data_IF_198837363920
#
_entry.id   IF_198837363920
#
_cell.length_a   1.000
_cell.length_b   1.000
_cell.length_c   1.000
_cell.angle_alpha   90.00
_cell.angle_beta   90.00
_cell.angle_gamma   90.00
#
_symmetry.space_group_name_H-M   'P 1'
#
loop_
_entity.id
_entity.type
_entity.pdbx_description
1 polymer ?
#
# COMPACT_ATOMS: atom_id res chain seq x y z
N UNK A 1 16.89 -3.61 -21.11
CA UNK A 1 17.29 -3.40 -19.73
C UNK A 1 17.07 -1.93 -19.97
N UNK A 2 16.37 -1.59 -18.39
CA UNK A 2 16.28 -0.24 -17.87
C UNK A 2 17.45 0.28 -17.88
N UNK A 3 17.60 1.68 -18.69
CA UNK A 3 18.59 2.72 -18.25
C UNK A 3 18.72 3.73 -17.36
N UNK A 4 19.18 3.48 -16.61
CA UNK A 4 18.96 4.44 -15.16
C UNK A 4 20.38 5.16 -14.89
N UNK A 5 20.05 6.53 -14.89
CA UNK A 5 21.12 7.60 -14.49
C UNK A 5 20.72 8.29 -13.64
N UNK A 6 21.76 9.03 -12.94
CA UNK A 6 21.37 10.19 -11.90
C UNK A 6 21.68 11.58 -12.35
N UNK A 7 20.73 12.21 -11.86
CA UNK A 7 20.91 14.00 -12.51
C UNK A 7 20.91 15.16 -11.46
N UNK A 8 21.59 15.89 -10.62
CA UNK A 8 21.46 16.92 -10.47
C UNK A 8 21.93 18.50 -10.86
N UNK A 9 20.91 19.14 -10.37
CA UNK A 9 20.34 20.27 -10.59
C UNK A 9 20.50 21.15 -9.58
N UNK A 10 20.37 22.50 -9.27
CA UNK A 10 21.17 23.44 -8.03
C UNK A 10 19.68 23.31 -7.29
N UNK A 11 18.71 22.77 -7.51
CA UNK A 11 17.90 22.61 -6.25
C UNK A 11 16.91 21.34 -5.86
N UNK A 12 17.43 20.72 -7.20
CA UNK A 12 17.08 19.25 -7.16
C UNK A 12 17.77 18.18 -7.74
N UNK A 13 17.78 16.85 -6.96
CA UNK A 13 18.10 15.46 -7.75
C UNK A 13 16.99 14.86 -8.10
N UNK A 14 17.31 13.84 -9.40
CA UNK A 14 16.40 13.23 -9.84
C UNK A 14 17.58 11.92 -10.38
N UNK A 15 16.72 11.07 -10.32
CA UNK A 15 16.69 9.57 -11.10
C UNK A 15 15.99 9.77 -12.55
N UNK A 16 16.52 8.75 -13.26
CA UNK A 16 16.05 9.00 -14.49
C UNK A 16 16.23 7.77 -15.27
N UNK A 17 15.04 7.08 -15.56
CA UNK A 17 14.90 6.31 -16.19
C UNK A 17 14.58 6.04 -18.10
N UNK A 18 15.63 5.95 -18.68
CA UNK A 18 15.52 6.23 -20.18
C UNK A 18 14.49 5.17 -20.09
N UNK A 19 13.81 5.18 -21.61
CA UNK A 19 12.80 4.00 -22.27
C UNK A 19 13.09 4.51 -23.79
N UNK A 20 13.20 3.31 -24.33
CA UNK A 20 13.65 3.48 -25.71
C UNK A 20 12.58 3.11 -27.17
N UNK A 21 11.02 3.08 -26.28
CA UNK A 21 9.77 3.46 -27.13
C UNK A 21 8.56 4.10 -26.68
N UNK A 22 8.01 4.87 -27.48
CA UNK A 22 6.97 5.74 -27.03
C UNK A 22 5.96 4.55 -27.13
N UNK A 23 5.68 3.22 -27.31
CA UNK A 23 4.45 2.00 -26.94
C UNK A 23 4.24 2.00 -25.39
N UNK A 24 4.04 3.27 -24.97
CA UNK A 24 3.25 3.20 -23.94
C UNK A 24 1.63 3.49 -23.29
N UNK A 25 1.17 3.47 -22.81
CA UNK A 25 -0.05 3.74 -22.37
C UNK A 25 -0.11 5.54 -22.00
N UNK A 26 -0.54 6.16 -22.75
CA UNK A 26 -0.99 7.40 -22.58
C UNK A 26 -1.43 8.14 -21.59
N UNK A 27 -2.42 6.93 -20.93
CA UNK A 27 -3.23 7.21 -19.98
C UNK A 27 -2.38 7.25 -18.59
N UNK A 28 -1.77 6.15 -18.57
CA UNK A 28 -0.80 5.69 -17.24
C UNK A 28 0.13 7.06 -17.24
N UNK A 29 0.83 7.62 -18.15
CA UNK A 29 2.04 8.48 -18.33
C UNK A 29 1.30 9.68 -17.78
N UNK A 30 -0.05 10.28 -18.03
CA UNK A 30 -0.82 11.36 -17.73
C UNK A 30 -1.40 10.98 -16.33
N UNK A 31 -1.50 9.80 -15.45
CA UNK A 31 -2.05 9.91 -14.44
C UNK A 31 -0.40 9.69 -13.32
N UNK A 32 0.48 9.49 -13.96
CA UNK A 32 1.80 9.63 -13.29
C UNK A 32 2.42 11.40 -13.12
N UNK A 33 2.45 11.80 -14.16
CA UNK A 33 2.81 13.03 -14.38
C UNK A 33 2.00 14.37 -14.09
N UNK A 34 0.64 14.22 -14.00
CA UNK A 34 -0.18 15.07 -13.81
C UNK A 34 -1.09 15.23 -12.49
N UNK A 35 -0.63 14.43 -11.71
CA UNK A 35 -1.23 13.94 -10.72
C UNK A 35 -0.28 13.64 -9.41
N UNK A 36 -0.36 13.82 -7.70
CA UNK A 36 0.39 13.52 -6.89
C UNK A 36 -0.14 12.11 -6.86
N UNK A 37 0.31 11.05 -6.94
CA UNK A 37 -0.37 9.66 -5.96
C UNK A 37 0.62 9.80 -4.56
N UNK A 38 0.06 9.47 -3.78
CA UNK A 38 0.31 9.27 -2.09
C UNK A 38 1.54 8.03 -2.17
N UNK A 39 2.84 8.43 -2.10
CA UNK A 39 3.60 7.20 -1.83
C UNK A 39 4.17 6.63 -3.40
N UNK A 40 4.08 7.76 -4.27
CA UNK A 40 4.92 7.80 -5.36
C UNK A 40 6.11 8.90 -5.39
N UNK A 41 6.88 8.77 -6.27
CA UNK A 41 7.94 9.84 -6.00
C UNK A 41 7.24 11.02 -7.52
N UNK A 42 7.40 12.10 -7.49
CA UNK A 42 7.24 12.93 -8.76
C UNK A 42 7.70 12.77 -9.50
N UNK A 43 7.07 12.53 -11.15
CA UNK A 43 7.72 12.12 -12.24
C UNK A 43 7.36 13.42 -13.29
N UNK A 44 8.37 13.72 -14.10
CA UNK A 44 8.46 14.45 -15.15
C UNK A 44 8.77 13.52 -16.48
N UNK A 45 8.07 13.60 -17.61
CA UNK A 45 8.33 12.77 -18.62
C UNK A 45 9.06 14.21 -19.55
N UNK A 46 10.22 13.51 -19.89
CA UNK A 46 10.94 14.38 -20.78
C UNK A 46 11.28 13.69 -22.65
N UNK A 47 10.85 14.64 -23.07
CA UNK A 47 11.58 14.34 -24.77
C UNK A 47 12.73 14.42 -24.98
N UNK A 48 13.68 14.05 -25.32
CA UNK A 48 15.03 14.39 -25.49
C UNK A 48 15.54 13.69 -26.75
N UNK A 49 15.82 14.45 -27.78
CA UNK A 49 16.54 13.52 -29.39
C UNK A 49 15.71 11.92 -29.60
N UNK A 50 14.45 12.42 -29.48
CA UNK A 50 13.81 11.07 -30.12
C UNK A 50 13.70 10.23 -28.41
N UNK A 51 14.02 10.16 -27.61
CA UNK A 51 13.72 9.33 -26.42
C UNK A 51 12.88 10.03 -25.12
N UNK A 52 12.21 8.57 -24.48
CA UNK A 52 11.55 8.87 -23.79
C UNK A 52 12.33 8.80 -22.20
N UNK A 53 12.66 10.11 -21.26
CA UNK A 53 12.82 9.74 -20.38
C UNK A 53 11.80 10.54 -18.76
N UNK A 54 12.22 9.13 -17.83
CA UNK A 54 11.07 9.74 -16.45
C UNK A 54 12.05 10.30 -15.75
N UNK A 55 11.94 11.47 -15.22
CA UNK A 55 12.29 12.35 -14.25
C UNK A 55 11.90 12.02 -13.11
N UNK A 56 12.30 11.27 -11.95
CA UNK A 56 11.51 11.00 -10.91
C UNK A 56 12.78 11.77 -9.51
N UNK A 57 11.89 12.93 -8.74
CA UNK A 57 12.70 13.55 -8.23
C UNK A 57 12.55 12.73 -6.59
N UNK A 58 14.25 12.79 -6.29
CA UNK A 58 14.77 11.97 -5.46
C UNK A 58 15.38 13.07 -4.54
N UNK A 59 15.32 14.54 -4.42
CA UNK A 59 15.87 15.85 -3.36
C UNK A 59 15.50 14.93 -2.03
N UNK A 60 16.65 15.21 -1.09
CA UNK A 60 16.43 14.41 0.30
C UNK A 60 16.11 13.08 0.54
N UNK A 61 16.01 11.92 -0.29
CA UNK A 61 15.73 10.78 -0.31
C UNK A 61 17.39 10.19 -0.70
N UNK A 62 16.87 8.49 0.02
CA UNK A 62 18.22 7.80 0.08
C UNK A 62 17.25 6.48 -0.76
N UNK A 63 17.97 6.04 -1.77
CA UNK A 63 17.37 4.35 -1.74
C UNK A 63 17.20 3.20 -0.60
N UNK A 64 16.10 2.56 -0.94
CA UNK A 64 16.74 1.44 0.16
C UNK A 64 17.95 0.53 0.46
N UNK A 65 18.21 0.36 -1.25
CA UNK A 65 19.81 -0.19 -1.42
C UNK A 65 20.73 0.57 -0.46
N UNK A 66 20.89 1.80 -1.28
CA UNK A 66 21.83 2.70 -0.34
C UNK A 66 21.69 3.39 1.62
N UNK A 67 20.12 2.53 1.86
CA UNK A 67 20.15 3.06 3.18
C UNK A 67 21.26 1.59 3.58
N UNK A 68 20.32 0.77 3.29
CA UNK A 68 20.86 -0.73 4.19
C UNK A 68 22.18 -1.34 4.05
N UNK A 69 23.06 -0.62 3.03
CA UNK A 69 24.55 -0.83 2.85
C UNK A 69 25.26 -0.07 3.81
N UNK A 70 24.47 0.73 4.58
CA UNK A 70 25.41 1.01 5.69
C UNK A 70 24.68 1.16 7.08
N UNK A 71 23.35 0.59 7.14
CA UNK A 71 22.66 0.65 8.62
C UNK A 71 22.00 -0.87 8.56
N UNK A 72 21.47 -1.37 9.25
CA UNK A 72 20.99 -2.96 9.66
C UNK A 72 19.14 -2.53 9.65
N UNK A 73 18.86 -3.24 9.11
CA UNK A 73 17.10 -3.16 9.23
C UNK A 73 16.30 -4.12 9.97
N UNK A 74 15.95 -2.79 10.34
CA UNK A 74 15.01 -3.77 11.92
C UNK A 74 13.55 -4.01 11.60
N UNK A 75 13.17 -4.18 12.25
CA UNK A 75 11.36 -4.73 12.41
C UNK A 75 10.58 -3.51 12.19
N UNK A 76 11.14 -2.18 12.67
CA UNK A 76 10.87 -0.97 12.37
C UNK A 76 10.69 -0.44 11.14
N UNK A 77 11.25 -0.71 10.60
CA UNK A 77 11.83 -0.38 9.12
C UNK A 77 10.93 -1.61 7.77
N UNK A 78 11.39 -2.20 8.31
CA UNK A 78 10.71 -3.56 7.63
C UNK A 78 8.61 -3.16 7.52
N UNK A 79 8.21 -2.93 8.67
CA UNK A 79 6.98 -2.85 8.84
C UNK A 79 6.64 -1.54 8.39
N UNK A 80 7.29 -0.54 7.85
CA UNK A 80 7.37 1.15 7.53
C UNK A 80 7.36 0.06 6.28
N UNK A 81 8.27 -0.62 5.31
CA UNK A 81 8.40 -0.60 4.00
C UNK A 81 7.26 -1.12 3.71
N UNK A 82 6.44 -2.59 4.07
CA UNK A 82 5.57 -3.06 3.79
C UNK A 82 3.76 -2.33 4.10
N UNK A 83 3.92 -1.48 4.79
CA UNK A 83 2.76 -0.84 5.07
C UNK A 83 2.80 0.39 3.61
N UNK A 84 3.58 0.83 3.77
CA UNK A 84 3.93 2.07 2.47
C UNK A 84 3.54 1.28 1.35
N UNK A 85 4.28 0.05 0.92
CA UNK A 85 3.65 -0.85 -0.66
C UNK A 85 2.40 -0.94 -0.52
N UNK A 86 1.58 -1.68 0.70
CA UNK A 86 0.30 -1.61 0.13
C UNK A 86 -0.40 -0.28 0.69
N UNK A 87 -0.24 0.97 1.00
CA UNK A 87 -0.62 2.04 0.76
C UNK A 87 -0.43 2.49 -0.73
N UNK A 88 0.79 2.39 -1.52
CA UNK A 88 1.21 3.02 -2.91
C UNK A 88 0.29 2.01 -3.85
N UNK A 89 -0.12 0.58 -3.41
CA UNK A 89 -0.58 -0.63 -4.31
C UNK A 89 -2.56 0.20 -4.23
N UNK A 90 -3.01 0.37 -3.08
CA UNK A 90 -4.32 1.32 -3.05
C UNK A 90 -4.44 2.53 -3.43
N UNK A 91 -3.57 3.50 -3.00
CA UNK A 91 -3.19 4.53 -4.48
C UNK A 91 -3.47 4.93 -5.93
N UNK A 92 -2.35 3.82 -6.53
CA UNK A 92 -2.28 3.73 -7.71
C UNK A 92 -3.76 2.31 -8.17
N UNK A 93 -3.95 1.56 -7.85
CA UNK A 93 -5.19 1.40 -8.05
C UNK A 93 -6.41 2.02 -8.23
N UNK A 94 -6.93 3.33 -7.42
CA UNK A 94 -7.27 4.06 -7.84
C UNK A 94 -7.75 5.32 -8.15
N UNK A 95 -6.25 5.07 -9.23
CA UNK A 95 -5.90 5.69 -10.42
C UNK A 95 -5.97 4.95 -12.10
N UNK A 96 -6.57 3.60 -11.64
CA UNK A 96 -6.61 2.44 -12.70
C UNK A 96 -5.27 2.31 -13.36
N UNK A 97 -4.26 2.60 -12.14
CA UNK A 97 -2.55 1.98 -12.54
C UNK A 97 -2.02 0.16 -12.25
N UNK A 98 -2.15 -0.33 -13.07
CA UNK A 98 -1.43 -1.67 -13.01
C UNK A 98 -0.56 -2.20 -11.90
N UNK A 99 -0.53 -2.95 -11.25
CA UNK A 99 0.26 -3.21 -9.83
C UNK A 99 1.89 -3.28 -10.80
N UNK A 100 1.92 -4.24 -11.62
CA UNK A 100 2.93 -4.39 -12.46
C UNK A 100 4.05 -3.07 -12.71
N UNK A 101 3.41 -2.17 -12.72
CA UNK A 101 4.35 -0.92 -13.10
C UNK A 101 4.72 -0.38 -11.95
N UNK A 102 4.36 -0.92 -10.79
CA UNK A 102 4.92 -0.36 -9.59
C UNK A 102 6.49 -0.99 -9.46
N UNK A 103 7.79 -0.23 -9.44
CA UNK A 103 9.13 -0.97 -9.03
C UNK A 103 9.26 -1.12 -7.39
N UNK A 104 9.95 -1.98 -7.37
CA UNK A 104 10.10 -2.60 -6.14
C UNK A 104 11.55 -3.12 -5.68
N UNK A 105 12.43 -3.10 -6.73
CA UNK A 105 13.77 -3.52 -6.58
C UNK A 105 14.29 -2.33 -5.58
N UNK A 106 15.29 -2.56 -4.58
CA UNK A 106 16.24 -2.17 -3.66
C UNK A 106 16.30 -0.56 -4.06
N UNK A 107 16.86 -0.89 -5.61
CA UNK A 107 17.58 0.45 -5.80
C UNK A 107 16.44 1.86 -6.40
N UNK A 108 14.65 1.31 -6.63
CA UNK A 108 13.42 1.93 -7.06
C UNK A 108 12.95 2.26 -5.85
N UNK A 109 13.19 1.67 -4.41
CA UNK A 109 12.80 2.44 -3.45
C UNK A 109 13.35 3.57 -2.70
N UNK A 110 12.75 4.09 -2.14
CA UNK A 110 13.46 5.86 -1.57
C UNK A 110 12.72 6.07 -0.53
N UNK A 111 13.31 6.28 0.52
CA UNK A 111 13.27 6.55 1.96
C UNK A 111 13.65 8.11 2.38
N UNK A 112 12.68 8.85 3.24
CA UNK A 112 13.67 9.99 3.75
C UNK A 112 14.07 9.43 5.15
N UNK A 113 15.26 9.99 5.79
CA UNK A 113 15.61 9.87 7.12
C UNK A 113 14.74 9.96 8.21
N UNK A 114 14.54 10.95 8.45
CA UNK A 114 13.25 11.32 9.66
C UNK A 114 11.68 10.55 9.34
N UNK A 115 11.30 9.87 8.03
CA UNK A 115 10.05 9.78 7.69
C UNK A 115 10.08 8.46 7.95
N UNK A 116 9.64 7.29 8.84
CA UNK A 116 9.14 5.90 8.24
C UNK A 116 8.19 5.87 7.38
N UNK A 117 8.41 6.39 5.97
CA UNK A 117 7.52 6.28 5.19
C UNK A 117 8.68 6.03 3.64
N UNK A 118 7.96 4.86 2.83
CA UNK A 118 8.76 4.73 1.67
C UNK A 118 8.05 5.09 0.40
N UNK A 119 8.97 5.42 -0.56
CA UNK A 119 8.29 6.22 -2.03
C UNK A 119 8.85 5.23 -3.11
N UNK A 120 8.06 5.06 -3.96
CA UNK A 120 8.31 4.25 -5.20
C UNK A 120 8.10 4.67 -6.39
N UNK A 121 8.57 4.18 -7.38
CA UNK A 121 8.92 4.45 -8.57
C UNK A 121 8.00 3.84 -9.30
N UNK A 122 7.33 4.43 -10.61
CA UNK A 122 6.76 3.86 -11.41
C UNK A 122 7.15 3.36 -12.50
N UNK A 123 6.97 2.35 -13.33
CA UNK A 123 7.48 2.45 -14.52
C UNK A 123 5.75 2.02 -15.47
N UNK A 124 5.04 3.00 -16.47
CA UNK A 124 4.09 3.20 -17.23
C UNK A 124 4.46 1.91 -18.20
N UNK A 125 5.72 1.72 -18.73
CA UNK A 125 6.21 0.65 -19.92
C UNK A 125 6.15 -0.29 -18.91
N UNK A 126 6.43 -1.15 -17.98
CA UNK A 126 6.96 -2.07 -17.69
C UNK A 126 5.90 -3.51 -18.34
N UNK A 127 6.80 -4.38 -18.22
CA UNK A 127 6.10 -5.67 -18.50
C UNK A 127 6.18 -6.67 -17.57
N UNK A 128 6.55 -6.49 -16.67
CA UNK A 128 7.19 -7.47 -15.49
C UNK A 128 6.22 -7.93 -14.61
N UNK A 129 6.81 -8.94 -14.27
CA UNK A 129 5.93 -10.11 -13.51
C UNK A 129 6.12 -9.71 -11.91
N UNK A 130 5.15 -9.67 -11.21
CA UNK A 130 5.81 -9.06 -9.94
C UNK A 130 6.73 -10.05 -9.17
N UNK A 131 6.09 -11.56 -9.15
CA UNK A 131 6.75 -12.34 -7.68
C UNK A 131 8.28 -12.51 -7.85
N UNK A 132 8.88 -12.48 -9.04
CA UNK A 132 10.77 -12.45 -9.20
C UNK A 132 11.13 -11.78 -8.46
N UNK A 133 10.44 -9.99 -8.21
CA UNK A 133 10.87 -9.05 -7.78
C UNK A 133 10.58 -8.93 -6.72
N UNK A 134 9.54 -9.43 -6.07
CA UNK A 134 9.16 -9.82 -4.49
C UNK A 134 10.26 -10.64 -4.05
N UNK A 135 10.72 -11.81 -4.49
CA UNK A 135 11.44 -12.69 -4.04
C UNK A 135 12.87 -12.01 -3.73
N UNK A 136 13.40 -11.17 -4.87
CA UNK A 136 14.80 -10.17 -4.95
C UNK A 136 14.36 -8.95 -3.92
N UNK A 137 13.48 -8.52 -3.68
CA UNK A 137 13.46 -7.40 -2.78
C UNK A 137 13.74 -8.46 -1.24
N UNK A 138 12.72 -9.50 -0.59
CA UNK A 138 13.02 -10.21 0.16
C UNK A 138 14.52 -10.60 0.73
N UNK A 139 15.33 -11.38 -0.53
CA UNK A 139 16.36 -11.94 0.03
C UNK A 139 17.67 -10.54 0.37
N UNK A 140 17.20 -8.96 -0.67
CA UNK A 140 18.06 -8.23 -0.15
C UNK A 140 17.34 -7.92 1.13
N UNK A 141 16.48 -7.61 1.89
CA UNK A 141 15.88 -7.73 3.36
C UNK A 141 16.67 -8.58 4.25
N UNK A 142 16.81 -9.86 3.78
CA UNK A 142 17.04 -11.06 4.30
C UNK A 142 18.74 -10.77 5.03
N UNK A 143 19.59 -10.27 3.98
CA UNK A 143 20.67 -10.08 3.74
C UNK A 143 21.56 -8.77 4.88
N UNK A 144 20.32 -8.08 5.34
CA UNK A 144 20.48 -6.65 5.80
C UNK A 144 19.89 -6.56 6.87
N UNK A 145 18.94 -7.59 7.54
CA UNK A 145 18.63 -7.44 9.17
C UNK A 145 19.26 -7.34 9.77
N UNK A 146 18.91 -6.85 10.98
CA UNK A 146 19.74 -6.81 12.64
C UNK A 146 19.79 -8.14 12.57
N UNK A 147 20.97 -8.59 12.92
CA UNK A 147 20.63 -10.60 13.60
C UNK A 147 20.51 -10.29 14.86
N UNK A 148 20.74 -8.77 15.62
CA UNK A 148 19.76 -9.41 17.57
C UNK A 148 18.40 -9.11 17.25
N UNK A 149 17.78 -8.03 16.06
CA UNK A 149 16.51 -8.03 15.67
C UNK A 149 15.99 -9.71 15.44
N UNK A 150 15.52 -10.61 16.11
CA UNK A 150 15.13 -11.69 16.29
C UNK A 150 13.69 -11.45 15.32
N UNK A 151 13.38 -10.94 15.63
CA UNK A 151 11.66 -10.40 15.01
C UNK A 151 11.83 -10.21 13.88
N UNK A 152 12.75 -9.29 13.38
CA UNK A 152 12.27 -8.79 11.50
C UNK A 152 13.22 -10.16 11.15
N UNK A 153 14.67 -10.35 11.44
CA UNK A 153 15.09 -11.73 11.12
C UNK A 153 14.07 -13.50 10.78
N UNK A 154 12.95 -13.20 11.30
CA UNK A 154 11.79 -14.12 11.39
C UNK A 154 10.64 -13.70 10.76
N UNK A 155 10.50 -12.79 11.04
CA UNK A 155 9.51 -12.09 9.82
C UNK A 155 10.23 -11.83 8.06
N UNK A 156 11.34 -11.28 8.12
CA UNK A 156 11.72 -11.29 6.18
C UNK A 156 11.91 -13.03 5.67
N UNK A 157 12.38 -14.04 6.76
CA UNK A 157 12.61 -15.30 6.43
C UNK A 157 11.17 -15.97 6.14
N UNK A 158 10.08 -15.77 7.00
CA UNK A 158 8.35 -15.94 6.91
C UNK A 158 8.17 -15.35 5.58
N UNK A 159 8.19 -13.90 5.40
CA UNK A 159 7.95 -13.74 3.85
C UNK A 159 8.63 -14.32 2.59
N UNK A 160 9.73 -14.86 2.89
CA UNK A 160 10.45 -15.24 1.87
C UNK A 160 10.13 -16.54 1.34
N UNK A 161 9.40 -17.57 2.70
CA UNK A 161 9.32 -18.85 2.38
C UNK A 161 7.77 -18.71 1.99
N UNK A 162 6.97 -18.00 2.29
CA UNK A 162 5.77 -17.71 1.45
C UNK A 162 5.61 -16.82 0.26
N UNK A 163 6.97 -16.34 -0.03
CA UNK A 163 6.82 -15.75 -1.32
C UNK A 163 7.20 -17.13 -2.45
N UNK A 164 8.65 -17.64 -2.48
CA UNK A 164 8.73 -19.19 -2.46
C UNK A 164 7.77 -19.99 -3.25
N UNK A 165 6.55 -20.14 -2.53
CA UNK A 165 5.57 -20.83 -2.29
C UNK A 165 4.37 -20.17 -3.36
N UNK A 166 4.69 -19.01 -3.85
CA UNK A 166 3.32 -18.92 -4.17
C UNK A 166 2.04 -18.44 -3.33
N UNK A 167 2.46 -18.11 -2.24
CA UNK A 167 1.25 -17.52 -0.77
C UNK A 167 1.47 -16.82 -0.26
N UNK A 168 2.47 -15.29 -1.07
CA UNK A 168 2.32 -13.97 -0.13
C UNK A 168 1.40 -13.65 -0.29
N UNK A 169 0.90 -12.88 0.91
CA UNK A 169 -0.04 -12.48 0.50
C UNK A 169 -0.30 -10.64 1.07
N UNK A 170 -0.16 -9.69 0.57
CA UNK A 170 0.36 -8.50 1.25
C UNK A 170 -0.77 -7.77 1.96
N UNK A 171 -2.16 -8.48 2.20
CA UNK A 171 -2.73 -7.95 3.67
C UNK A 171 -2.85 -8.79 4.91
N UNK A 172 -2.51 -9.45 4.37
CA UNK A 172 -2.05 -11.10 5.86
C UNK A 172 -0.66 -10.28 6.11
N UNK A 173 0.33 -10.39 5.53
CA UNK A 173 1.85 -9.31 5.68
C UNK A 173 1.36 -8.55 7.29
N UNK A 174 0.80 -7.44 6.20
CA UNK A 174 0.35 -6.19 7.08
C UNK A 174 -0.52 -6.30 8.24
N UNK A 175 -1.63 -7.20 8.19
CA UNK A 175 -2.34 -7.30 9.58
C UNK A 175 -1.62 -8.17 10.98
N UNK A 176 -0.74 -9.12 10.31
CA UNK A 176 0.10 -9.83 11.07
C UNK A 176 0.94 -8.63 11.78
N UNK A 177 1.31 -7.33 11.20
CA UNK A 177 2.58 -6.84 12.24
C UNK A 177 1.42 -6.16 12.64
N UNK A 178 0.05 -5.67 12.94
CA UNK A 178 -0.63 -5.46 13.76
C UNK A 178 -1.01 -6.08 14.76
N UNK A 179 -1.28 -7.52 14.90
CA UNK A 179 -1.54 -8.33 15.83
C UNK A 179 -0.10 -8.38 16.53
N UNK A 180 1.02 -8.17 16.26
CA UNK A 180 2.01 -8.05 17.43
C UNK A 180 1.86 -6.70 18.03
N UNK A 181 1.10 -5.63 18.02
CA UNK A 181 1.59 -4.44 18.62
C UNK A 181 0.28 -4.76 19.95
N UNK A 182 -0.58 -5.32 20.13
CA UNK A 182 -1.39 -5.94 21.31
C UNK A 182 -0.47 -6.84 22.68
N UNK A 183 0.26 -5.84 23.62
CA UNK A 183 0.57 -5.68 24.79
C UNK A 183 -0.76 -6.81 25.41
N UNK A 184 0.07 -8.09 25.66
CA UNK A 184 -0.05 -8.91 26.93
C UNK A 184 -0.10 -8.40 27.99
N UNK A 185 -1.28 -7.80 29.08
CA UNK A 185 -1.31 -7.23 29.96
C UNK A 185 -2.27 -5.75 30.02
N UNK A 186 -3.45 -5.64 30.06
CA UNK A 186 -4.46 -4.44 29.94
C UNK A 186 -4.67 -5.50 31.54
N UNK A 187 -4.44 -5.04 32.83
CA UNK A 187 -5.23 -5.58 33.62
C UNK A 187 -6.49 -5.06 33.69
N UNK A 188 -7.18 -5.76 33.99
CA UNK A 188 -9.07 -5.98 34.31
C UNK A 188 -9.23 -4.86 35.11
N UNK A 189 -10.25 -4.06 35.03
CA UNK A 189 -10.71 -2.89 35.96
C UNK A 189 -11.21 -3.73 36.99
N UNK A 190 -10.81 -3.88 38.26
CA UNK A 190 -11.35 -4.28 39.46
C UNK A 190 -12.72 -4.11 39.61
N UNK A 191 -14.28 -4.45 39.67
CA UNK A 191 -15.36 -3.85 39.62
C UNK A 191 -15.41 -3.78 40.98
N UNK A 192 -15.20 -2.56 41.84
CA UNK A 192 -15.46 -2.18 42.83
C UNK A 192 -17.43 -2.54 42.93
N UNK A 193 -17.84 -3.00 43.99
CA UNK A 193 -19.18 -3.69 43.84
C UNK A 193 -19.70 -2.10 44.64
N UNK A 194 -20.23 -1.75 44.46
CA UNK A 194 -21.18 -0.35 44.94
C UNK A 194 -22.47 -0.78 45.24
N UNK A 195 -22.86 -1.25 46.13
CA UNK A 195 -24.44 -1.81 46.23
C UNK A 195 -25.36 -0.45 47.27
N UNK A 196 -26.82 -0.56 46.95
CA UNK A 196 -27.80 0.17 47.29
C UNK A 196 -27.77 1.88 46.44
N UNK A 197 -28.80 2.31 46.17
CA UNK A 197 -30.33 2.26 46.99
C UNK A 197 -31.54 2.02 45.62
N UNK A 198 -32.88 1.59 45.43
CA UNK A 198 -33.74 2.18 45.02
C UNK A 198 -34.37 3.05 45.46
N UNK A 199 -34.77 3.84 44.50
CA UNK A 199 -35.94 5.44 44.38
C UNK A 199 -36.41 4.76 43.45
N UNK A 200 -38.14 5.84 43.87
CA UNK A 200 -39.29 5.52 42.62
C UNK A 200 -39.43 5.84 41.27
N UNK A 201 -40.38 5.39 40.58
CA UNK A 201 -40.19 5.31 38.96
C UNK A 201 -40.93 7.15 38.60
N UNK A 202 -40.18 7.34 37.74
CA UNK A 202 -40.61 8.22 36.91
C UNK A 202 -41.46 8.48 35.96
N UNK A 203 -42.34 9.29 35.69
CA UNK A 203 -43.94 8.60 34.67
C UNK A 203 -43.56 8.71 32.88
N UNK A 204 -43.48 7.84 32.11
CA UNK A 204 -43.60 7.97 30.94
C UNK A 204 -44.38 8.55 30.07
N UNK A 205 -43.78 9.18 29.24
CA UNK A 205 -44.36 10.16 28.53
C UNK A 205 -44.69 9.32 26.77
N UNK A 206 -46.04 9.54 26.76
CA UNK A 206 -46.08 9.02 25.28
C UNK A 206 -45.41 9.70 24.37
N UNK A 207 -44.55 8.88 23.38
CA UNK A 207 -43.87 9.48 21.89
C UNK A 207 -45.22 9.32 21.05
N UNK A 208 -45.31 10.13 20.32
CA UNK A 208 -46.46 9.72 18.99
C UNK A 208 -45.70 9.44 17.86
N UNK A 209 -46.03 8.39 17.36
CA UNK A 209 -45.20 7.75 16.30
C UNK A 209 -45.11 9.22 14.93
N UNK A 210 -44.44 9.35 14.24
CA UNK A 210 -44.69 10.22 13.01
C UNK A 210 -45.19 9.56 11.60
N UNK A 211 -46.20 9.69 10.95
CA UNK A 211 -47.17 9.50 10.33
C UNK A 211 -46.13 8.48 8.78
N UNK A 212 -46.46 8.03 8.46
CA UNK A 212 -45.47 7.21 7.09
C UNK A 212 -45.73 8.08 5.85
N UNK A 213 -44.48 8.60 5.02
CA UNK A 213 -44.83 9.03 3.93
C UNK A 213 -44.76 8.37 2.49
N UNK A 214 -46.03 7.91 2.09
CA UNK A 214 -45.51 6.54 0.91
C UNK A 214 -44.75 6.82 -0.13
N UNK A 215 -44.13 8.14 -0.46
CA UNK A 215 -43.14 7.95 -1.40
C UNK A 215 -41.85 7.40 -1.05
N UNK A 216 -41.55 7.22 -0.05
CA UNK A 216 -40.05 6.93 0.43
C UNK A 216 -39.79 5.20 0.17
N UNK A 217 -41.31 4.37 -0.05
CA UNK A 217 -41.53 2.82 -0.19
C UNK A 217 -40.97 2.74 -1.53
N UNK A 218 -41.37 3.71 -2.62
CA UNK A 218 -41.08 3.10 -4.09
C UNK A 218 -39.61 3.43 -4.52
N UNK A 219 -38.94 4.07 -3.75
CA UNK A 219 -37.14 3.92 -3.82
C UNK A 219 -36.21 3.10 -3.35
N UNK A 220 -37.15 2.29 -2.36
CA UNK A 220 -36.06 1.38 -1.82
C UNK A 220 -36.59 -0.07 -2.71
N UNK A 221 -37.74 -0.06 -3.21
CA UNK A 221 -37.84 -1.32 -3.64
C UNK A 221 -37.32 -2.06 -5.40
N UNK A 222 -37.17 -0.48 -6.19
CA UNK A 222 -36.44 -0.32 -7.41
C UNK A 222 -34.73 -0.56 -7.04
N UNK A 223 -34.15 -0.24 -6.14
CA UNK A 223 -32.78 -0.28 -6.21
C UNK A 223 -32.66 -1.82 -5.29
N UNK A 224 -33.00 -2.18 -4.82
CA UNK A 224 -32.90 -4.00 -4.24
C UNK A 224 -32.67 -4.56 -5.19
N UNK A 225 -33.81 -4.42 -6.43
CA UNK A 225 -33.67 -5.67 -7.54
C UNK A 225 -32.78 -5.34 -8.55
N UNK A 226 -32.20 -3.81 -8.39
CA UNK A 226 -30.55 -4.54 -9.17
C UNK A 226 -29.80 -5.18 -8.97
N UNK A 227 -29.47 -4.79 -7.73
CA UNK A 227 -28.51 -5.62 -6.47
C UNK A 227 -28.12 -6.87 -6.55
N UNK A 228 -29.42 -7.71 -6.50
CA UNK A 228 -29.56 -9.05 -6.32
C UNK A 228 -29.24 -10.01 -7.67
N UNK A 229 -29.34 -9.39 -8.82
CA UNK A 229 -29.28 -9.65 -10.60
C UNK A 229 -27.65 -9.46 -10.47
N UNK A 230 -26.98 -8.55 -10.30
CA UNK A 230 -24.90 -8.65 -10.50
C UNK A 230 -24.91 -10.48 -9.65
N UNK A 231 -25.03 -10.21 -8.56
CA UNK A 231 -24.37 -11.22 -7.80
C UNK A 231 -25.02 -12.83 -8.33
N UNK A 232 -25.84 -12.96 -8.77
CA UNK A 232 -26.65 -14.35 -9.24
C UNK A 232 -25.90 -14.55 -10.58
N UNK A 233 -25.14 -13.64 -11.51
CA UNK A 233 -24.57 -13.78 -12.96
C UNK A 233 -23.11 -14.53 -12.56
N UNK A 234 -22.54 -14.21 -11.62
CA UNK A 234 -21.41 -14.12 -10.97
C UNK A 234 -21.07 -15.91 -10.32
N UNK A 235 -22.27 -16.24 -9.61
CA UNK A 235 -21.90 -17.78 -8.83
C UNK A 235 -22.40 -18.73 -10.07
N UNK A 236 -22.81 -18.02 -11.04
CA UNK A 236 -22.94 -19.99 -12.54
C UNK A 236 -21.35 -19.69 -13.36
N UNK A 237 -20.50 -19.17 -13.04
CA UNK A 237 -19.73 -19.31 -13.98
C UNK A 237 -18.10 -20.18 -12.92
N UNK A 238 -18.51 -20.02 -11.57
CA UNK A 238 -17.10 -20.64 -10.67
C UNK A 238 -17.67 -21.88 -10.53
N UNK A 239 -18.72 -22.84 -10.88
CA UNK A 239 -18.99 -23.71 -10.85
C UNK A 239 -19.42 -24.66 -11.79
N UNK A 240 -18.74 -24.38 -13.10
CA UNK A 240 -18.94 -24.99 -14.07
C UNK A 240 -17.56 -25.52 -14.65
#
# INVERSE_FOLDING_TARGET
MREISYYKDYRHNYLIIREDEMTGDDYQRKMITENRIRGLLPCQIRYINGETLLYYEITSKQSVKGLFEGKHLTMKELKGLFISLKMVMEETASFLLPEDGLLIEPDMIFTELEKDEFYFVYDPFSEIRGAQTLITLLEFLADHVDGEDNAALQAVYHMLDLAEKEQFVLDEIVEWFGEEEQPENVPEPEKEIHEMQMEEPYPCYEEQEPAENPAIQRLISTQAAKVYLVCAVFLSVVLG
#
